data_IF_612843053852
#
_entry.id   IF_612843053852
#
_cell.length_a   1.000
_cell.length_b   1.000
_cell.length_c   1.000
_cell.angle_alpha   90.00
_cell.angle_beta   90.00
_cell.angle_gamma   90.00
#
_symmetry.space_group_name_H-M   'P 1'
#
loop_
_entity.id
_entity.type
_entity.pdbx_description
1 polymer ?
#
# COMPACT_ATOMS: atom_id res chain seq x y z
N UNK A 1 -0.63 10.68 3.91
CA UNK A 1 1.07 10.34 3.36
C UNK A 1 1.03 9.48 2.70
N UNK A 2 1.36 9.10 1.13
CA UNK A 2 1.86 8.40 0.48
C UNK A 2 3.08 7.58 1.35
N UNK A 3 3.42 6.24 1.32
CA UNK A 3 4.52 5.81 1.85
C UNK A 3 5.05 4.93 0.24
N UNK A 4 6.25 5.32 -0.33
CA UNK A 4 6.54 4.58 -1.12
C UNK A 4 7.85 4.00 -1.21
N UNK A 5 8.29 3.05 -1.05
CA UNK A 5 9.70 1.88 -1.07
C UNK A 5 10.84 2.67 -2.08
N UNK A 6 11.99 2.71 -1.51
CA UNK A 6 12.44 2.96 -2.03
C UNK A 6 12.67 2.68 -3.36
N UNK A 7 12.94 1.07 -3.24
CA UNK A 7 13.39 0.39 -4.78
C UNK A 7 12.30 0.06 -5.77
N UNK A 8 11.32 0.82 -5.38
CA UNK A 8 9.73 0.53 -6.54
C UNK A 8 10.50 1.69 -7.21
N UNK A 9 9.88 1.58 -8.90
CA UNK A 9 9.88 2.60 -9.75
C UNK A 9 8.78 3.78 -9.59
N UNK A 10 9.16 4.57 -9.92
CA UNK A 10 8.02 5.91 -10.12
C UNK A 10 7.78 5.88 -11.33
N UNK A 11 6.42 5.46 -11.90
CA UNK A 11 5.74 5.11 -12.78
C UNK A 11 4.54 6.40 -13.26
N UNK A 12 4.64 6.95 -14.76
CA UNK A 12 3.52 7.65 -15.31
C UNK A 12 2.85 6.26 -15.79
N UNK A 13 1.70 6.57 -16.27
CA UNK A 13 0.62 6.20 -16.71
C UNK A 13 -0.38 6.48 -17.59
N UNK A 14 -0.27 7.08 -18.91
CA UNK A 14 -1.18 7.11 -20.21
C UNK A 14 -1.82 6.18 -20.75
N UNK A 15 -3.23 6.91 -20.51
CA UNK A 15 -4.91 6.08 -20.71
C UNK A 15 -4.08 5.87 -22.62
N UNK A 16 -3.48 6.28 -23.08
CA UNK A 16 -3.07 6.76 -24.41
C UNK A 16 -1.92 7.28 -25.22
N UNK A 17 -1.42 7.24 -26.22
CA UNK A 17 -0.11 7.79 -26.77
C UNK A 17 -0.70 9.22 -27.33
N UNK A 18 -2.00 9.42 -27.80
CA UNK A 18 -2.53 10.81 -28.62
C UNK A 18 -1.83 11.58 -27.38
N UNK A 19 -2.15 11.90 -26.33
CA UNK A 19 -1.90 12.67 -25.35
C UNK A 19 -0.49 13.42 -25.54
N UNK A 20 0.72 12.34 -25.73
CA UNK A 20 1.75 13.58 -25.97
C UNK A 20 1.43 13.83 -27.83
N UNK A 21 1.17 13.25 -28.69
CA UNK A 21 0.59 13.43 -29.97
C UNK A 21 0.41 14.71 -29.93
N UNK A 22 -0.60 15.28 -29.34
CA UNK A 22 -1.68 16.42 -28.84
C UNK A 22 -0.73 17.51 -28.92
N UNK A 23 0.10 17.21 -27.65
CA UNK A 23 0.99 18.34 -26.94
C UNK A 23 2.33 19.00 -27.82
N UNK A 24 2.60 17.40 -29.07
CA UNK A 24 3.75 17.82 -29.60
C UNK A 24 3.22 18.55 -31.03
N UNK A 25 1.94 18.55 -31.58
CA UNK A 25 1.32 18.93 -32.90
C UNK A 25 1.23 20.74 -32.10
N UNK A 26 0.92 20.67 -30.89
CA UNK A 26 1.27 22.43 -30.51
C UNK A 26 2.65 22.70 -30.34
N UNK A 27 3.83 22.16 -30.63
CA UNK A 27 4.91 22.07 -29.53
C UNK A 27 5.28 22.50 -28.57
N UNK A 28 4.24 22.00 -27.88
CA UNK A 28 4.68 21.68 -26.63
C UNK A 28 5.45 20.47 -25.94
N UNK A 29 6.27 20.43 -25.01
CA UNK A 29 6.94 18.89 -24.99
C UNK A 29 6.65 18.49 -23.25
N UNK A 30 6.61 18.14 -23.26
CA UNK A 30 5.90 17.32 -21.50
C UNK A 30 7.42 16.86 -20.65
N UNK A 31 7.19 17.25 -19.49
CA UNK A 31 8.33 16.75 -18.54
C UNK A 31 8.11 16.06 -17.34
N UNK A 32 8.42 15.31 -17.34
CA UNK A 32 8.02 14.40 -15.59
C UNK A 32 9.22 15.01 -14.74
N UNK A 33 9.17 15.63 -13.81
CA UNK A 33 10.13 16.08 -12.72
C UNK A 33 9.81 15.50 -11.25
N UNK A 34 10.78 14.96 -10.94
CA UNK A 34 11.53 14.67 -9.67
C UNK A 34 11.50 15.68 -8.41
N UNK A 35 11.16 15.95 -7.82
CA UNK A 35 11.46 17.76 -6.60
C UNK A 35 11.51 16.74 -5.61
N UNK A 36 12.23 16.85 -4.88
CA UNK A 36 12.93 16.39 -3.07
C UNK A 36 12.81 17.56 -2.27
N UNK A 37 11.84 17.62 -1.43
CA UNK A 37 11.32 18.39 -0.81
C UNK A 37 12.47 19.36 0.07
N UNK A 38 13.39 19.21 0.51
CA UNK A 38 14.84 19.66 1.19
C UNK A 38 15.40 20.70 0.39
N UNK A 39 15.08 20.62 -0.81
CA UNK A 39 15.60 21.23 -2.29
C UNK A 39 17.17 20.81 -2.26
N UNK A 40 18.02 19.49 -1.91
CA UNK A 40 18.77 18.71 -2.28
C UNK A 40 18.88 17.68 -3.13
N UNK A 41 18.12 17.90 -4.64
CA UNK A 41 18.36 16.95 -5.82
C UNK A 41 18.95 16.59 -5.78
N UNK A 42 18.62 14.53 -6.19
CA UNK A 42 19.60 13.70 -6.43
C UNK A 42 20.54 14.24 -7.88
N UNK A 43 21.72 14.15 -7.01
CA UNK A 43 23.07 14.75 -8.53
C UNK A 43 22.79 13.18 -9.45
N UNK A 44 22.13 13.41 -10.11
CA UNK A 44 22.24 12.32 -11.60
C UNK A 44 22.86 13.04 -12.49
N UNK A 45 23.82 12.83 -13.44
CA UNK A 45 24.39 13.33 -14.69
C UNK A 45 23.13 12.73 -15.47
N UNK A 46 22.12 13.86 -15.67
CA UNK A 46 21.06 14.31 -16.66
C UNK A 46 19.65 14.81 -15.20
N UNK A 47 19.19 15.13 -16.36
CA UNK A 47 18.15 15.53 -14.98
C UNK A 47 17.16 14.29 -14.39
N UNK A 48 16.94 15.39 -13.17
CA UNK A 48 15.91 14.34 -12.12
C UNK A 48 14.36 14.58 -13.29
N UNK A 49 14.29 14.82 -14.16
CA UNK A 49 13.54 15.49 -15.30
C UNK A 49 13.78 14.66 -16.63
N UNK A 50 12.42 13.48 -16.55
CA UNK A 50 12.36 12.93 -17.75
C UNK A 50 11.14 13.52 -18.65
N UNK A 51 12.06 13.39 -20.01
CA UNK A 51 10.95 14.22 -21.09
C UNK A 51 10.24 12.98 -21.68
N UNK A 52 8.91 13.25 -21.54
CA UNK A 52 7.44 12.37 -21.91
C UNK A 52 7.63 11.97 -23.69
N UNK A 53 8.50 11.62 -24.31
CA UNK A 53 8.42 11.30 -25.43
C UNK A 53 8.41 9.70 -25.98
N UNK A 54 7.43 9.32 -26.98
CA UNK A 54 7.67 8.36 -27.76
C UNK A 54 9.09 7.53 -28.09
N UNK A 55 9.52 9.12 -28.28
CA UNK A 55 11.33 8.11 -28.99
C UNK A 55 12.15 7.83 -28.10
N UNK A 56 11.74 7.72 -26.34
CA UNK A 56 12.42 7.30 -25.29
C UNK A 56 12.18 5.62 -25.09
N UNK A 57 12.12 5.14 -26.25
CA UNK A 57 11.99 3.68 -26.00
C UNK A 57 12.50 2.95 -24.66
N UNK A 58 13.62 3.47 -24.22
CA UNK A 58 14.22 2.64 -23.04
C UNK A 58 13.62 2.74 -22.02
N UNK A 59 12.46 3.90 -21.67
CA UNK A 59 11.83 4.09 -20.61
C UNK A 59 10.18 3.53 -20.62
N UNK A 60 9.88 3.47 -21.51
CA UNK A 60 8.64 3.22 -22.10
C UNK A 60 8.36 1.69 -22.38
N UNK A 61 6.54 1.76 -21.79
CA UNK A 61 6.38 0.19 -22.07
C UNK A 61 5.00 0.39 -22.88
N UNK A 62 4.65 -0.01 -23.54
CA UNK A 62 3.03 -0.25 -24.28
C UNK A 62 2.38 -1.50 -23.11
N UNK A 63 1.78 -1.59 -22.47
CA UNK A 63 0.60 -2.36 -21.83
C UNK A 63 -0.63 -2.46 -22.99
N UNK A 64 -1.20 -3.80 -22.80
CA UNK A 64 -2.66 -3.52 -23.00
C UNK A 64 -3.29 -3.15 -22.56
N UNK A 65 -4.38 -2.13 -22.86
CA UNK A 65 -5.37 -1.27 -22.30
C UNK A 65 -6.56 -1.82 -21.37
N UNK A 66 -6.04 -1.62 -20.23
CA UNK A 66 -7.19 -1.98 -18.78
C UNK A 66 -8.63 -1.03 -18.93
N UNK A 67 -8.36 0.43 -18.87
CA UNK A 67 -9.52 1.07 -18.62
C UNK A 67 -9.36 1.59 -20.66
N UNK A 68 -10.62 1.01 -20.99
CA UNK A 68 -11.27 1.43 -22.48
C UNK A 68 -11.94 2.71 -22.77
N UNK A 69 -12.47 2.97 -23.72
CA UNK A 69 -13.41 4.18 -24.27
C UNK A 69 -14.20 3.18 -24.22
N UNK A 70 -15.89 3.87 -23.56
CA UNK A 70 -16.80 3.33 -23.47
C UNK A 70 -17.22 2.64 -25.19
N UNK A 71 -16.92 3.12 -26.11
CA UNK A 71 -17.15 3.04 -27.65
C UNK A 71 -16.40 1.69 -27.85
N UNK A 72 -15.09 1.69 -27.43
CA UNK A 72 -14.18 0.56 -27.57
C UNK A 72 -14.71 -1.13 -26.78
N UNK A 73 -15.12 -0.78 -25.27
CA UNK A 73 -15.87 -1.74 -24.80
C UNK A 73 -17.06 -2.26 -25.03
N UNK A 74 -17.83 -1.71 -25.78
CA UNK A 74 -19.20 -2.32 -26.07
C UNK A 74 -18.71 -2.72 -27.34
N UNK A 75 -17.88 -2.20 -27.94
CA UNK A 75 -17.83 -3.35 -29.19
C UNK A 75 -17.22 -4.44 -28.76
N UNK A 76 -16.30 -4.35 -28.01
CA UNK A 76 -15.49 -6.06 -27.53
C UNK A 76 -16.78 -6.69 -27.33
N UNK A 77 -17.24 -6.32 -26.13
CA UNK A 77 -18.66 -6.94 -26.09
C UNK A 77 -19.67 -8.18 -26.94
N UNK A 78 -19.86 -6.65 -27.81
CA UNK A 78 -20.80 -7.23 -29.20
C UNK A 78 -19.93 -7.90 -30.13
N UNK A 79 -19.07 -8.26 -30.27
CA UNK A 79 -17.96 -8.44 -31.20
C UNK A 79 -17.91 -10.09 -30.50
N UNK A 80 -17.41 -10.61 -29.28
CA UNK A 80 -17.49 -11.27 -28.72
C UNK A 80 -18.91 -12.21 -28.55
N UNK A 81 -20.33 -11.31 -28.62
CA UNK A 81 -21.09 -12.18 -27.76
C UNK A 81 -21.48 -12.58 -29.25
N UNK A 82 -21.84 -11.58 -30.49
CA UNK A 82 -22.84 -11.54 -31.46
C UNK A 82 -22.03 -11.73 -32.71
N UNK A 83 -20.56 -11.57 -32.99
CA UNK A 83 -19.80 -11.57 -34.07
C UNK A 83 -18.98 -12.24 -34.42
N UNK A 84 -18.45 -13.73 -33.63
CA UNK A 84 -17.72 -14.89 -34.28
C UNK A 84 -16.76 -15.01 -34.60
N UNK A 85 -17.14 -14.17 -36.10
CA UNK A 85 -16.77 -14.30 -37.43
C UNK A 85 -15.71 -13.09 -37.66
N UNK A 86 -15.72 -11.97 -36.54
CA UNK A 86 -14.67 -11.17 -37.37
C UNK A 86 -13.43 -11.11 -36.00
N UNK A 87 -12.98 -11.24 -36.60
CA UNK A 87 -11.29 -11.01 -35.86
C UNK A 87 -10.96 -9.99 -35.21
N UNK A 88 -11.15 -10.19 -33.81
CA UNK A 88 -10.82 -8.72 -32.46
C UNK A 88 -8.98 -8.89 -32.74
N UNK A 89 -8.32 -9.53 -33.61
CA UNK A 89 -6.49 -9.41 -33.53
C UNK A 89 -5.90 -8.44 -34.28
N UNK A 90 -7.30 -7.32 -33.92
CA UNK A 90 -7.08 -5.84 -34.79
C UNK A 90 -6.02 -5.36 -33.67
N UNK A 91 -5.48 -3.49 -33.86
CA UNK A 91 -5.08 -2.77 -32.90
C UNK A 91 -5.95 -2.39 -31.77
N UNK A 92 -5.81 -3.02 -30.65
CA UNK A 92 -6.10 -2.86 -29.63
C UNK A 92 -5.21 -1.59 -28.43
N UNK A 93 -6.68 -0.67 -28.41
CA UNK A 93 -5.39 0.14 -27.61
C UNK A 93 -5.00 -0.19 -26.25
N UNK A 94 -3.85 0.76 -26.21
CA UNK A 94 -2.42 0.58 -25.03
C UNK A 94 -2.31 1.68 -24.24
N UNK A 95 -2.07 1.70 -22.80
CA UNK A 95 -1.52 2.24 -22.44
C UNK A 95 -0.23 2.90 -22.34
N UNK A 96 0.12 3.41 -22.51
CA UNK A 96 1.71 3.92 -22.53
C UNK A 96 2.24 4.22 -20.94
N UNK A 97 3.06 3.07 -20.48
CA UNK A 97 3.57 3.69 -19.21
C UNK A 97 5.02 3.84 -19.50
N UNK A 98 5.90 5.46 -18.31
CA UNK A 98 6.60 5.97 -18.00
C UNK A 98 7.39 5.60 -16.95
N UNK A 99 8.54 5.01 -17.13
CA UNK A 99 9.24 4.95 -15.94
C UNK A 99 10.21 5.73 -15.59
N UNK A 100 10.45 6.86 -14.96
CA UNK A 100 10.97 7.87 -14.21
C UNK A 100 12.27 7.10 -13.69
N UNK A 101 13.46 7.06 -13.99
CA UNK A 101 14.88 6.96 -13.89
C UNK A 101 15.26 7.59 -12.30
N UNK A 102 14.71 7.87 -11.61
CA UNK A 102 15.22 8.49 -10.71
C UNK A 102 15.79 7.67 -9.41
N UNK A 103 16.74 7.36 -8.91
CA UNK A 103 17.47 7.23 -7.66
C UNK A 103 16.32 7.95 -6.46
N UNK A 104 15.62 7.06 -5.87
CA UNK A 104 14.62 7.63 -4.19
C UNK A 104 15.95 7.37 -3.42
N UNK A 105 15.94 8.39 -2.16
CA UNK A 105 16.46 8.54 -0.92
C UNK A 105 15.69 7.62 0.11
N UNK A 106 15.94 7.04 1.25
CA UNK A 106 14.96 6.62 2.40
C UNK A 106 14.61 7.76 2.98
N UNK A 107 13.31 7.60 3.59
CA UNK A 107 12.68 8.83 4.40
C UNK A 107 12.86 10.19 3.92
N UNK A 108 12.30 10.25 2.95
CA UNK A 108 12.52 11.65 1.71
C UNK A 108 11.14 11.92 1.14
N UNK A 109 11.01 12.94 1.39
CA UNK A 109 9.66 13.74 0.64
C UNK A 109 9.89 14.10 -0.75
N UNK A 110 8.98 13.85 -1.85
CA UNK A 110 9.16 13.81 -2.92
C UNK A 110 7.86 14.39 -3.32
N UNK A 111 7.96 14.87 -4.93
CA UNK A 111 6.61 15.39 -5.30
C UNK A 111 7.43 15.02 -6.89
N UNK A 112 6.20 14.89 -7.52
CA UNK A 112 6.25 14.64 -9.06
C UNK A 112 5.34 15.81 -9.65
N UNK A 113 5.84 16.32 -10.74
CA UNK A 113 4.88 17.22 -11.51
C UNK A 113 5.63 16.84 -12.63
N UNK A 114 4.29 17.16 -13.62
CA UNK A 114 4.20 16.86 -15.22
C UNK A 114 3.79 17.99 -15.66
N UNK A 115 5.07 18.69 -16.77
CA UNK A 115 4.83 20.39 -17.27
C UNK A 115 5.38 19.96 -18.37
N UNK A 116 5.41 21.51 -18.75
CA UNK A 116 5.86 22.31 -20.21
C UNK A 116 7.64 22.19 -19.92
N UNK A 117 7.86 21.64 -20.77
CA UNK A 117 9.86 21.94 -21.19
C UNK A 117 9.81 23.26 -21.38
N UNK A 118 10.81 23.99 -20.69
CA UNK A 118 10.76 25.50 -20.42
C UNK A 118 10.49 26.20 -19.76
N UNK A 119 9.65 25.60 -19.29
CA UNK A 119 8.80 26.30 -17.98
C UNK A 119 9.55 26.77 -16.42
N UNK A 120 10.00 27.75 -16.23
CA UNK A 120 10.96 28.56 -15.46
C UNK A 120 9.70 29.02 -14.43
N UNK A 121 10.03 28.84 -13.15
CA UNK A 121 9.73 29.56 -12.03
C UNK A 121 10.52 30.95 -11.68
N UNK A 122 9.84 31.62 -11.88
CA UNK A 122 10.47 32.93 -11.46
C UNK A 122 10.42 33.36 -10.05
N UNK A 123 10.97 33.61 -9.21
CA UNK A 123 10.75 33.08 -7.71
C UNK A 123 10.38 34.58 -7.15
N UNK A 124 10.91 35.60 -8.21
CA UNK A 124 10.46 36.92 -7.59
C UNK A 124 9.26 37.30 -8.99
N UNK A 125 8.82 36.95 -9.12
CA UNK A 125 7.28 37.09 -10.16
C UNK A 125 6.02 36.89 -8.89
N UNK A 126 6.25 36.52 -7.54
CA UNK A 126 5.12 36.09 -7.03
C UNK A 126 4.06 35.45 -7.63
N UNK A 127 4.70 35.00 -9.33
CA UNK A 127 3.53 33.88 -10.08
C UNK A 127 3.38 32.09 -9.18
N UNK A 128 2.37 32.13 -8.74
CA UNK A 128 2.61 30.75 -8.84
C UNK A 128 2.07 29.91 -9.76
N UNK A 129 3.08 28.62 -9.90
CA UNK A 129 2.89 27.94 -10.94
C UNK A 129 2.04 26.92 -10.99
N UNK A 130 1.00 26.21 -11.64
CA UNK A 130 -0.01 25.08 -11.48
C UNK A 130 0.74 24.05 -12.58
N UNK A 131 1.41 22.99 -12.04
CA UNK A 131 1.38 22.07 -13.37
C UNK A 131 0.65 21.31 -13.97
N UNK A 132 0.45 20.97 -14.83
CA UNK A 132 -0.39 19.61 -14.98
C UNK A 132 -0.77 18.48 -14.48
N UNK A 133 0.13 17.93 -14.06
CA UNK A 133 -0.32 16.98 -12.62
C UNK A 133 0.93 17.05 -11.67
N UNK A 134 -0.01 17.15 -10.59
CA UNK A 134 1.29 16.82 -9.65
C UNK A 134 1.03 16.24 -8.13
N UNK A 135 1.70 15.51 -7.81
CA UNK A 135 1.25 14.60 -6.33
C UNK A 135 2.66 14.50 -5.75
N UNK A 136 2.62 13.89 -4.24
CA UNK A 136 3.19 14.07 -3.19
C UNK A 136 3.16 12.70 -2.41
N UNK A 137 4.59 12.16 -2.29
CA UNK A 137 4.67 11.10 -1.58
C UNK A 137 6.20 10.71 -0.96
N UNK A 138 5.95 10.32 0.20
CA UNK A 138 7.25 10.15 1.21
C UNK A 138 8.12 8.50 0.32
N UNK A 139 9.25 8.52 0.69
CA UNK A 139 9.88 6.82 0.63
C UNK A 139 9.56 6.29 2.14
N UNK A 140 9.84 5.22 2.35
CA UNK A 140 9.94 4.27 3.20
C UNK A 140 11.33 4.45 3.71
N UNK A 141 11.23 3.92 5.14
CA UNK A 141 12.83 3.93 5.64
C UNK A 141 13.47 2.54 5.23
N UNK A 142 12.69 1.78 4.98
CA UNK A 142 12.99 0.45 4.33
C UNK A 142 12.82 0.89 2.54
N UNK A 143 14.21 -0.03 1.94
CA UNK A 143 14.45 -0.16 0.63
C UNK A 143 13.39 -1.02 0.13
N UNK A 144 12.65 -1.96 -0.03
CA UNK A 144 11.73 -2.88 -0.20
C UNK A 144 10.68 -3.81 1.04
N UNK A 145 9.71 -3.69 0.52
CA UNK A 145 8.49 -4.89 1.40
C UNK A 145 9.17 -5.39 1.99
N UNK A 146 9.63 -6.59 1.44
CA UNK A 146 10.93 -7.61 1.78
C UNK A 146 12.09 -7.45 2.93
N UNK A 147 12.32 -6.04 2.93
CA UNK A 147 13.37 -5.66 4.01
C UNK A 147 12.30 -5.34 4.97
N UNK A 148 11.39 -4.68 4.85
CA UNK A 148 10.61 -3.98 5.96
C UNK A 148 9.91 -5.49 6.94
N UNK A 149 9.24 -6.04 6.32
CA UNK A 149 8.64 -7.43 6.81
C UNK A 149 10.30 -8.27 7.45
N UNK A 150 10.92 -8.33 7.02
CA UNK A 150 12.49 -8.73 7.97
C UNK A 150 12.88 -7.99 8.76
N UNK A 151 12.67 -7.05 8.95
CA UNK A 151 13.03 -5.84 10.34
C UNK A 151 11.76 -5.81 11.14
N UNK A 152 10.62 -6.63 10.69
CA UNK A 152 9.40 -6.31 11.86
C UNK A 152 10.14 -8.39 12.39
N UNK A 153 10.38 -9.57 11.76
CA UNK A 153 10.54 -10.85 11.76
C UNK A 153 11.42 -10.61 12.79
N UNK A 154 13.15 -9.71 12.19
CA UNK A 154 14.15 -9.58 13.36
C UNK A 154 13.89 -8.86 14.90
N UNK A 155 12.48 -8.07 15.12
CA UNK A 155 12.40 -7.25 16.42
C UNK A 155 12.23 -8.48 17.13
N UNK A 156 12.93 -8.11 18.28
CA UNK A 156 12.75 -8.99 19.81
C UNK A 156 10.94 -8.51 20.15
N UNK A 157 10.19 -9.77 20.62
CA UNK A 157 9.38 -9.41 21.16
C UNK A 157 9.68 -9.36 22.57
N UNK A 158 8.30 -8.35 22.66
CA UNK A 158 8.42 -8.00 24.53
C UNK A 158 7.05 -8.87 24.93
N UNK A 159 7.21 -8.81 26.17
CA UNK A 159 5.76 -9.49 26.96
C UNK A 159 5.33 -8.26 28.06
N UNK A 160 3.63 -8.09 27.75
CA UNK A 160 3.15 -7.37 28.52
C UNK A 160 2.29 -8.03 29.37
N UNK A 161 1.92 -7.64 30.53
CA UNK A 161 0.86 -8.04 31.58
C UNK A 161 -0.36 -7.06 31.23
N UNK A 162 -1.18 -7.68 30.69
CA UNK A 162 -2.92 -6.82 30.72
C UNK A 162 -3.61 -6.62 32.08
N UNK A 163 -4.04 -5.23 32.28
CA UNK A 163 -5.41 -5.37 33.76
C UNK A 163 -6.62 -5.91 33.28
N UNK A 164 -6.94 -5.95 31.87
CA UNK A 164 -8.41 -6.29 31.45
C UNK A 164 -8.06 -6.78 30.50
N UNK A 165 -9.20 -8.20 29.86
CA UNK A 165 -9.13 -8.42 28.16
C UNK A 165 -10.03 -7.10 27.79
N UNK A 166 -9.70 -7.52 26.01
CA UNK A 166 -10.09 -6.87 25.41
C UNK A 166 -11.44 -7.12 24.72
N UNK A 167 -12.37 -5.88 24.87
CA UNK A 167 -13.75 -6.07 24.22
C UNK A 167 -13.87 -6.83 22.75
N UNK A 168 -14.82 -7.24 22.86
CA UNK A 168 -15.02 -7.84 21.50
C UNK A 168 -15.49 -6.47 20.37
N UNK A 169 -14.57 -6.55 19.58
CA UNK A 169 -14.71 -5.53 18.65
C UNK A 169 -15.26 -5.76 16.77
N UNK A 170 -15.78 -5.01 16.63
CA UNK A 170 -16.93 -4.84 15.38
C UNK A 170 -16.21 -5.13 14.24
N UNK A 171 -15.51 -4.06 14.51
CA UNK A 171 -14.83 -3.60 13.07
C UNK A 171 -13.36 -3.98 13.41
N UNK A 172 -12.96 -4.12 12.18
CA UNK A 172 -10.99 -4.64 11.94
C UNK A 172 -10.53 -3.14 11.81
N UNK A 173 -11.11 -1.91 11.97
CA UNK A 173 -10.55 -0.57 11.19
C UNK A 173 -10.92 0.25 12.17
N UNK A 174 -10.49 0.75 13.14
CA UNK A 174 -10.77 1.83 14.30
C UNK A 174 -9.77 3.02 14.15
N UNK A 175 -10.10 4.14 14.23
CA UNK A 175 -9.18 5.40 14.90
C UNK A 175 -8.13 4.82 15.73
N UNK A 176 -7.30 5.89 15.52
CA UNK A 176 -6.18 5.52 16.37
C UNK A 176 -6.33 6.33 18.25
N UNK A 177 -7.28 6.63 18.52
CA UNK A 177 -7.47 7.33 19.81
C UNK A 177 -8.56 5.95 20.30
N UNK A 178 -9.52 5.41 18.91
CA UNK A 178 -10.01 4.28 19.65
C UNK A 178 -9.02 2.75 19.77
N UNK A 179 -8.01 2.64 19.23
CA UNK A 179 -6.91 2.09 19.52
C UNK A 179 -6.23 1.97 21.44
N UNK A 180 -5.85 3.60 21.01
CA UNK A 180 -5.42 4.07 22.11
C UNK A 180 -6.08 3.65 23.25
N UNK A 181 -6.92 4.32 23.31
CA UNK A 181 -8.00 4.09 24.38
C UNK A 181 -8.30 2.12 25.07
N UNK A 182 -8.71 1.64 24.05
CA UNK A 182 -8.33 0.17 24.38
C UNK A 182 -7.25 -0.47 24.68
N UNK A 183 -6.39 0.28 24.33
CA UNK A 183 -4.83 -0.31 24.94
C UNK A 183 -5.15 -0.04 26.27
N UNK A 184 -5.41 1.31 26.57
CA UNK A 184 -5.25 2.00 27.75
C UNK A 184 -6.55 1.49 28.99
N UNK A 185 -7.18 1.09 28.41
CA UNK A 185 -8.18 0.05 29.43
C UNK A 185 -7.98 -1.37 29.64
N UNK A 186 -6.94 -1.55 28.80
CA UNK A 186 -6.26 -3.15 29.00
C UNK A 186 -5.25 -2.83 29.90
N UNK A 187 -4.82 -1.95 30.62
CA UNK A 187 -3.54 -1.63 31.23
C UNK A 187 -2.11 -1.35 30.68
N UNK A 188 -2.15 -1.03 29.15
CA UNK A 188 -1.04 -1.50 28.35
C UNK A 188 -0.51 0.44 27.96
N UNK A 189 0.22 0.83 28.75
CA UNK A 189 0.69 2.39 28.13
C UNK A 189 1.86 1.98 26.84
N UNK A 190 1.48 2.75 26.03
CA UNK A 190 2.00 2.26 24.54
C UNK A 190 2.25 3.86 24.32
N UNK A 191 3.59 4.09 23.71
CA UNK A 191 3.75 5.46 23.33
C UNK A 191 2.95 5.96 21.98
N UNK A 192 2.86 7.44 21.31
CA UNK A 192 2.42 7.36 20.28
C UNK A 192 2.98 7.20 19.91
N UNK A 193 3.35 6.72 18.23
CA UNK A 193 3.71 6.52 17.43
C UNK A 193 5.20 6.03 17.29
N UNK A 194 5.48 4.71 17.62
CA UNK A 194 6.72 4.43 18.07
C UNK A 194 8.21 4.82 16.72
N UNK A 195 9.27 5.21 17.35
CA UNK A 195 10.45 5.85 16.48
C UNK A 195 10.91 4.14 15.76
N UNK A 196 11.04 2.89 16.31
CA UNK A 196 11.17 1.71 15.47
C UNK A 196 9.97 1.04 15.57
N UNK A 197 10.51 -0.25 14.91
CA UNK A 197 9.48 -1.23 15.24
C UNK A 197 9.70 -2.14 16.53
N UNK A 198 7.88 -2.17 17.18
CA UNK A 198 7.81 -2.68 18.34
C UNK A 198 6.66 -4.36 18.15
N UNK A 199 6.71 -5.25 18.73
CA UNK A 199 6.63 -6.26 18.60
C UNK A 199 6.37 -7.08 20.03
N UNK A 200 5.07 -6.85 20.46
CA UNK A 200 4.50 -7.09 22.34
C UNK A 200 3.46 -8.40 22.28
N UNK A 201 3.98 -9.17 22.87
CA UNK A 201 2.81 -10.32 23.07
C UNK A 201 2.17 -9.86 24.67
N UNK A 202 0.94 -10.10 24.32
CA UNK A 202 -0.25 -9.34 25.64
C UNK A 202 -0.55 -10.32 26.33
N UNK A 203 -0.70 -10.67 27.52
CA UNK A 203 -1.47 -11.82 28.57
C UNK A 203 -1.78 -11.00 29.14
N UNK A 204 -2.83 -11.98 29.40
CA UNK A 204 -4.00 -12.08 30.48
C UNK A 204 -4.16 -12.83 31.48
N UNK A 205 -4.16 -12.15 33.01
CA UNK A 205 -4.56 -13.49 34.04
C UNK A 205 -5.72 -13.38 34.59
N UNK A 206 -6.00 -14.84 34.47
CA UNK A 206 -7.89 -15.08 35.30
C UNK A 206 -7.34 -16.00 36.35
N UNK A 207 -8.13 -15.50 37.27
CA UNK A 207 -8.43 -16.48 38.43
C UNK A 207 -8.74 -17.77 38.32
N UNK A 208 -7.69 -18.65 38.80
CA UNK A 208 -8.87 -20.16 38.41
C UNK A 208 -8.45 -21.22 39.97
N UNK A 209 -9.09 -20.98 40.48
CA UNK A 209 -9.79 -21.33 41.90
C UNK A 209 -8.97 -20.82 42.87
N UNK A 210 -7.83 -21.40 43.59
CA UNK A 210 -7.19 -20.94 44.38
C UNK A 210 -5.27 -20.01 43.96
N UNK A 211 -5.16 -20.56 42.86
CA UNK A 211 -3.96 -19.58 41.69
C UNK A 211 -4.83 -18.72 40.93
N UNK A 212 -3.97 -18.32 39.83
CA UNK A 212 -3.98 -17.33 38.48
C UNK A 212 -3.28 -18.04 37.55
N UNK A 213 -3.83 -18.40 36.24
CA UNK A 213 -3.21 -18.47 35.05
C UNK A 213 -3.09 -17.56 33.89
N UNK A 214 -1.73 -16.67 33.81
CA UNK A 214 -1.86 -16.10 32.53
C UNK A 214 -1.56 -16.62 31.08
N UNK A 215 -2.60 -15.96 30.47
CA UNK A 215 -2.72 -17.21 29.09
C UNK A 215 -2.41 -15.44 28.13
N UNK A 216 -2.19 -15.87 27.04
CA UNK A 216 -1.44 -15.06 25.96
C UNK A 216 -2.93 -14.53 25.25
N UNK A 217 -3.20 -13.29 25.10
CA UNK A 217 -4.33 -12.97 24.57
C UNK A 217 -4.26 -12.30 23.18
N UNK A 218 -3.72 -11.24 23.13
CA UNK A 218 -2.95 -10.90 21.35
C UNK A 218 -1.95 -10.56 21.42
N UNK A 219 -1.14 -9.80 20.02
CA UNK A 219 0.29 -9.94 19.47
C UNK A 219 -0.39 -8.29 19.35
N UNK A 220 0.79 -7.27 19.87
CA UNK A 220 0.32 -5.78 19.27
C UNK A 220 1.99 -5.54 18.50
N UNK A 221 1.65 -4.83 16.93
CA UNK A 221 2.59 -4.76 16.20
C UNK A 221 2.57 -3.39 16.29
N UNK A 222 3.61 -2.66 16.21
CA UNK A 222 3.62 -1.10 16.20
C UNK A 222 5.22 -1.27 15.31
N UNK A 223 4.73 -0.09 14.25
CA UNK A 223 5.75 0.39 13.10
C UNK A 223 5.73 1.69 13.50
N UNK A 224 6.94 1.92 12.71
CA UNK A 224 7.24 3.38 12.68
C UNK A 224 6.60 4.10 10.80
N UNK A 225 6.53 3.65 10.08
CA UNK A 225 5.66 3.79 9.16
C UNK A 225 4.97 2.37 9.23
N UNK A 226 3.22 3.23 8.36
CA UNK A 226 2.20 1.75 7.97
C UNK A 226 2.82 1.11 7.38
N UNK A 227 2.02 0.03 8.18
CA UNK A 227 2.12 -1.95 8.05
C UNK A 227 0.64 -2.10 6.93
N UNK A 228 -0.08 -1.39 7.13
CA UNK A 228 -1.33 -1.72 6.28
C UNK A 228 -1.06 0.01 5.25
N UNK A 229 -1.17 -0.19 3.90
CA UNK A 229 -0.59 0.84 2.95
C UNK A 229 -2.02 0.44 2.10
N UNK A 230 -2.69 1.67 1.70
CA UNK A 230 -3.81 2.50 1.11
C UNK A 230 -3.30 2.69 -0.42
N UNK A 231 -3.73 2.43 -1.77
CA UNK A 231 -3.50 3.01 -2.49
C UNK A 231 -4.63 3.16 -3.26
N UNK A 232 -4.87 4.37 -4.33
CA UNK A 232 -5.82 4.18 -5.29
C UNK A 232 -5.66 3.85 -6.19
N UNK A 233 -6.55 3.17 -7.27
CA UNK A 233 -6.82 2.13 -7.74
C UNK A 233 -7.87 2.03 -8.73
N UNK A 234 -7.86 2.14 -10.26
CA UNK A 234 -9.11 2.41 -11.04
C UNK A 234 -9.85 1.16 -10.64
N UNK A 235 -11.22 1.41 -10.17
CA UNK A 235 -11.86 0.26 -10.09
C UNK A 235 -13.47 0.90 -10.84
N UNK A 236 -14.36 -0.29 -11.22
CA UNK A 236 -15.78 0.00 -12.11
C UNK A 236 -16.87 0.19 -10.87
N UNK A 237 -17.52 1.17 -10.92
CA UNK A 237 -18.69 1.49 -10.29
C UNK A 237 -19.85 1.52 -10.71
N UNK A 238 -21.22 0.89 -11.11
CA UNK A 238 -21.95 0.89 -11.63
C UNK A 238 -23.24 1.35 -10.75
N UNK A 239 -23.74 2.32 -11.37
CA UNK A 239 -24.76 3.92 -10.96
C UNK A 239 -25.68 3.04 -11.97
N UNK A 240 -27.19 3.65 -11.00
CA UNK A 240 -28.16 2.96 -11.53
C UNK A 240 -28.31 4.22 -12.34
N UNK A 241 -29.02 3.95 -13.57
CA UNK A 241 -29.32 5.56 -14.23
C UNK A 241 -31.21 5.13 -14.55
N UNK A 242 -31.80 6.46 -15.25
CA UNK A 242 -33.39 6.09 -15.72
C UNK A 242 -33.03 5.33 -17.13
N UNK A 243 -32.15 4.82 -18.11
CA UNK A 243 -31.85 4.42 -18.98
C UNK A 243 -31.36 2.89 -18.79
N UNK A 244 -30.82 2.16 -17.58
CA UNK A 244 -30.59 1.31 -16.72
C UNK A 244 -29.10 1.50 -16.10
N UNK A 245 -28.63 0.49 -15.83
CA UNK A 245 -27.18 0.67 -15.40
C UNK A 245 -26.28 1.21 -15.92
N UNK A 246 -25.23 1.91 -15.45
CA UNK A 246 -24.45 2.38 -15.90
C UNK A 246 -22.99 2.60 -15.24
N UNK A 247 -22.09 1.77 -16.18
CA UNK A 247 -20.34 1.64 -15.32
C UNK A 247 -19.73 2.76 -15.57
N UNK A 248 -19.29 3.55 -14.56
CA UNK A 248 -18.12 4.17 -14.98
C UNK A 248 -16.69 4.03 -14.26
N UNK A 249 -15.74 4.68 -14.15
CA UNK A 249 -14.50 4.11 -13.83
C UNK A 249 -14.34 5.46 -12.32
N UNK A 250 -14.16 5.12 -11.71
CA UNK A 250 -13.75 5.77 -10.45
C UNK A 250 -12.25 5.05 -9.74
N UNK A 251 -11.45 6.16 -8.73
CA UNK A 251 -10.43 5.85 -8.06
C UNK A 251 -10.64 5.50 -6.85
N UNK A 252 -10.32 4.05 -6.41
CA UNK A 252 -11.02 3.44 -4.96
C UNK A 252 -9.77 2.99 -4.50
N UNK A 253 -10.10 3.24 -3.20
CA UNK A 253 -8.83 3.05 -2.29
C UNK A 253 -8.66 0.82 -2.30
N UNK A 254 -7.58 0.49 -2.41
CA UNK A 254 -7.04 -1.26 -2.45
C UNK A 254 -5.70 -1.10 -1.48
N UNK A 255 -5.84 -1.71 -1.27
CA UNK A 255 -4.65 -2.01 -0.35
C UNK A 255 -3.27 -2.30 -1.43
N UNK A 256 -2.46 -2.00 -0.63
CA UNK A 256 -0.82 -1.99 -1.33
C UNK A 256 0.19 -3.17 -0.30
N UNK A 257 -0.65 -3.02 0.65
CA UNK A 257 0.05 -3.92 1.74
C UNK A 257 -0.68 -4.15 2.79
N UNK A 258 -0.95 -5.89 3.23
CA UNK A 258 -1.91 -5.94 4.44
C UNK A 258 -1.53 -7.31 5.22
N UNK A 259 -1.96 -7.50 6.08
CA UNK A 259 -1.60 -8.32 6.67
C UNK A 259 -2.45 -9.49 7.15
N UNK A 260 -1.80 -11.27 6.78
CA UNK A 260 -2.89 -11.99 6.74
C UNK A 260 -2.06 -13.22 7.86
N UNK A 261 -2.85 -13.19 8.48
CA UNK A 261 -2.08 -15.22 8.80
C UNK A 261 -1.58 -16.09 7.61
N UNK A 262 -0.93 -16.54 7.99
CA UNK A 262 -0.30 -18.10 6.88
C UNK A 262 -1.55 -19.16 6.99
N UNK A 263 -1.62 -19.55 5.07
CA UNK A 263 -2.25 -20.25 5.15
C UNK A 263 -2.29 -21.91 5.35
N UNK A 264 -3.20 -22.57 6.49
CA UNK A 264 -2.90 -23.57 7.16
C UNK A 264 -2.41 -23.89 8.85
N UNK A 265 -2.51 -22.21 8.83
CA UNK A 265 -2.12 -21.76 10.21
C UNK A 265 -3.77 -20.93 10.77
N UNK A 266 -4.26 -21.20 12.08
CA UNK A 266 -5.41 -20.73 12.41
C UNK A 266 -5.49 -20.49 14.00
N UNK A 267 -4.58 -19.62 14.17
CA UNK A 267 -4.37 -19.24 15.54
C UNK A 267 -4.36 -17.78 15.97
N UNK A 268 -4.69 -17.09 14.57
CA UNK A 268 -5.64 -15.29 14.44
C UNK A 268 -6.95 -15.81 14.49
N UNK A 269 -7.87 -14.77 15.94
CA UNK A 269 -9.13 -14.78 16.39
C UNK A 269 -9.45 -13.64 14.81
N UNK A 270 -8.57 -12.36 15.55
CA UNK A 270 -9.07 -10.92 14.31
C UNK A 270 -7.86 -10.11 14.48
N UNK A 271 -7.57 -9.64 13.34
CA UNK A 271 -6.81 -8.45 13.18
C UNK A 271 -7.23 -7.08 13.21
N UNK A 272 -6.82 -6.55 14.12
CA UNK A 272 -7.55 -4.67 14.13
C UNK A 272 -6.26 -3.96 13.75
N UNK A 273 -6.66 -3.49 13.01
CA UNK A 273 -5.33 -2.07 12.70
C UNK A 273 -6.14 -0.57 12.63
N UNK A 274 -4.98 0.40 13.27
CA UNK A 274 -5.60 1.71 12.90
C UNK A 274 -5.58 1.97 11.81
N UNK A 275 -6.70 3.34 11.52
CA UNK A 275 -6.53 4.25 10.14
C UNK A 275 -5.12 4.38 9.78
N UNK A 276 -4.22 4.87 10.67
CA UNK A 276 -3.09 5.32 10.43
C UNK A 276 -2.27 4.23 9.44
N UNK A 277 -2.64 2.73 9.64
CA UNK A 277 -2.03 1.67 9.41
C UNK A 277 -0.58 1.05 10.08
N UNK A 278 -0.22 2.37 11.23
CA UNK A 278 1.04 2.02 11.76
C UNK A 278 1.27 1.09 13.16
N UNK A 279 0.16 0.51 13.26
CA UNK A 279 -0.35 -0.11 14.74
C UNK A 279 -1.48 -1.42 14.30
N UNK A 280 -1.08 -2.60 14.24
CA UNK A 280 -2.32 -3.80 14.56
C UNK A 280 -1.89 -4.40 15.58
N UNK A 281 -3.35 -4.61 15.98
CA UNK A 281 -3.50 -5.74 17.16
C UNK A 281 -3.75 -7.18 16.99
N UNK A 282 -3.35 -8.15 16.98
CA UNK A 282 -3.39 -9.24 16.29
C UNK A 282 -4.43 -10.02 17.60
N UNK A 283 -5.40 -10.41 17.61
CA UNK A 283 -6.31 -11.09 18.94
C UNK A 283 -6.21 -12.40 18.59
N UNK A 284 -5.02 -12.93 19.46
CA UNK A 284 -5.18 -14.53 19.55
C UNK A 284 -6.69 -15.67 19.69
N UNK A 285 -6.81 -16.83 19.18
CA UNK A 285 -7.45 -17.69 19.57
C UNK A 285 -7.82 -18.34 20.78
N UNK A 286 -8.50 -18.67 21.58
CA UNK A 286 -8.39 -19.27 22.89
C UNK A 286 -7.84 -20.55 22.54
N UNK A 287 -6.81 -21.08 23.67
CA UNK A 287 -6.09 -21.81 23.74
C UNK A 287 -4.95 -21.86 22.68
N UNK A 288 -4.43 -20.69 21.98
CA UNK A 288 -2.98 -20.63 21.55
C UNK A 288 -1.69 -21.08 21.46
N UNK A 289 -1.63 -20.73 23.06
CA UNK A 289 -0.10 -21.26 23.68
C UNK A 289 0.33 -22.55 23.20
N UNK A 290 1.36 -22.79 23.53
CA UNK A 290 2.09 -24.00 22.47
C UNK A 290 1.92 -23.93 20.80
N UNK A 291 1.28 -22.94 20.26
CA UNK A 291 0.79 -23.12 18.89
C UNK A 291 1.74 -22.32 18.11
N UNK A 292 2.30 -22.75 16.79
CA UNK A 292 3.50 -21.62 15.84
C UNK A 292 1.93 -20.69 15.69
N UNK A 293 2.27 -19.27 15.58
CA UNK A 293 1.47 -18.37 14.96
C UNK A 293 2.77 -17.97 13.67
N UNK A 294 2.24 -17.66 12.73
CA UNK A 294 3.02 -17.23 11.47
C UNK A 294 2.22 -16.54 10.68
N UNK A 295 2.46 -15.11 11.14
CA UNK A 295 1.71 -13.73 9.80
C UNK A 295 2.88 -13.65 8.82
N UNK A 296 1.82 -13.25 7.72
CA UNK A 296 2.64 -13.03 6.49
C UNK A 296 2.06 -11.32 5.97
N UNK A 297 2.73 -10.60 5.69
CA UNK A 297 2.82 -9.44 4.62
C UNK A 297 2.26 -9.78 3.20
N UNK A 298 1.66 -9.31 2.90
CA UNK A 298 0.83 -9.49 1.08
C UNK A 298 1.13 -8.32 0.79
N UNK A 299 1.75 -7.59 -0.26
CA UNK A 299 2.06 -7.01 -0.98
C UNK A 299 1.25 -6.88 -2.17
N UNK A 300 0.26 -6.11 -2.84
CA UNK A 300 0.36 -6.15 -4.42
C UNK A 300 0.72 -5.13 -5.04
N UNK A 301 0.92 -5.89 -6.32
CA UNK A 301 1.41 -5.08 -7.28
C UNK A 301 0.59 -4.51 -8.31
N UNK A 302 0.63 -2.73 -8.04
CA UNK A 302 -0.74 -2.86 -8.81
C UNK A 302 -0.17 -2.15 -10.63
N UNK A 303 -0.87 -3.33 -10.82
CA UNK A 303 -1.19 -3.36 -12.76
C UNK A 303 -2.88 -2.39 -13.12
N UNK A 304 -2.74 -1.21 -13.92
CA UNK A 304 -3.58 -0.59 -13.81
C UNK A 304 -5.38 -1.81 -14.46
N UNK A 305 -5.27 -2.62 -15.07
CA UNK A 305 -6.10 -3.75 -14.66
C UNK A 305 -7.05 -4.58 -13.62
N UNK A 306 -8.24 -4.55 -13.62
CA UNK A 306 -8.32 -4.62 -12.19
C UNK A 306 -8.67 -6.05 -11.79
N UNK A 307 -8.72 -6.88 -12.82
CA UNK A 307 -8.63 -8.85 -12.87
C UNK A 307 -6.81 -8.81 -12.29
N UNK A 308 -6.44 -7.89 -12.43
CA UNK A 308 -4.89 -8.49 -11.80
C UNK A 308 -4.41 -8.33 -10.57
N UNK A 309 -5.74 -7.72 -9.38
CA UNK A 309 -5.45 -7.29 -8.51
C UNK A 309 -6.11 -8.68 -7.70
N UNK A 310 -5.10 -8.77 -6.43
CA UNK A 310 -5.00 -10.15 -5.64
C UNK A 310 -5.28 -11.43 -6.41
N UNK A 311 -4.29 -11.32 -7.82
CA UNK A 311 -3.69 -12.15 -8.62
C UNK A 311 -2.13 -12.71 -7.80
N UNK A 312 -1.96 -14.38 -8.06
CA UNK A 312 -0.85 -14.48 -7.75
C UNK A 312 0.72 -14.09 -8.35
N UNK A 313 0.28 -13.70 -9.75
CA UNK A 313 1.10 -13.03 -10.50
C UNK A 313 1.07 -11.94 -9.92
N UNK A 314 0.37 -10.98 -9.56
CA UNK A 314 0.39 -9.85 -9.00
C UNK A 314 0.41 -9.22 -7.49
N UNK A 315 0.93 -10.12 -6.83
CA UNK A 315 1.00 -10.11 -5.57
C UNK A 315 2.23 -10.98 -4.99
N UNK A 316 2.94 -10.37 -3.73
CA UNK A 316 3.93 -11.07 -3.57
C UNK A 316 3.67 -11.26 -2.16
N UNK A 317 3.90 -12.77 -1.07
CA UNK A 317 3.69 -13.01 0.47
C UNK A 317 5.26 -13.46 0.56
N UNK A 318 5.24 -12.15 2.04
CA UNK A 318 6.70 -12.26 2.51
C UNK A 318 6.06 -12.74 3.93
N UNK A 319 7.05 -13.53 4.54
CA UNK A 319 6.77 -14.21 5.76
C UNK A 319 7.16 -12.48 6.85
N UNK A 320 6.48 -12.62 8.10
CA UNK A 320 6.20 -11.17 8.91
C UNK A 320 7.06 -11.39 10.03
N UNK A 321 6.25 -12.62 10.87
CA UNK A 321 6.29 -12.51 11.79
C UNK A 321 6.33 -14.49 12.03
N UNK A 322 7.13 -15.01 12.96
CA UNK A 322 7.12 -16.06 12.34
C UNK A 322 7.55 -17.15 13.97
N UNK A 323 6.28 -17.37 15.03
CA UNK A 323 7.22 -17.25 16.31
C UNK A 323 6.00 -18.45 17.13
N UNK A 324 6.68 -19.24 18.00
CA UNK A 324 5.83 -20.73 18.47
C UNK A 324 5.33 -19.46 19.76
N UNK A 325 3.94 -19.77 20.46
CA UNK A 325 3.45 -18.35 21.32
C UNK A 325 3.61 -19.89 22.29
N UNK A 326 4.32 -18.98 23.53
CA UNK A 326 4.85 -19.58 24.69
C UNK A 326 3.70 -20.11 25.35
N UNK A 327 3.90 -21.62 25.76
CA UNK A 327 2.64 -21.99 26.86
C UNK A 327 2.56 -21.88 27.85
N UNK A 328 3.38 -20.95 28.78
CA UNK A 328 3.37 -20.26 30.11
C UNK A 328 4.16 -18.90 30.28
N UNK A 329 3.73 -18.35 30.67
CA UNK A 329 4.14 -16.47 30.68
C UNK A 329 5.63 -16.87 31.39
N UNK A 330 6.51 -15.73 30.66
CA UNK A 330 7.78 -15.50 31.26
C UNK A 330 8.44 -15.65 32.35
N UNK A 331 7.60 -14.78 33.50
CA UNK A 331 7.63 -14.84 34.73
C UNK A 331 7.26 -16.05 36.10
N UNK A 332 6.22 -16.68 35.46
CA UNK A 332 6.12 -17.91 35.71
C UNK A 332 6.92 -19.03 35.59
N UNK A 333 8.17 -18.76 34.92
CA UNK A 333 9.40 -19.90 34.72
C UNK A 333 10.10 -19.93 35.99
N UNK A 334 10.43 -18.78 36.46
CA UNK A 334 11.66 -18.53 37.39
C UNK A 334 11.34 -18.38 38.81
N UNK A 335 9.84 -18.75 39.26
CA UNK A 335 9.16 -19.80 40.50
C UNK A 335 10.15 -21.35 40.44
#
# INVERSE_FOLDING_TARGET
>A
MRYHFKDEPVQVYLNDESVIQLYKAYNVVLVAKVLKANGNHPPVPGPAAMTLDMANLQHIKKIAAAIKTPYLHTLEEVVASSLPCISDSGSTEEHVVFTIGVELLLNTEYTVEITKQGEVVNPAANQYRTPLYKFAFRTSRYASAEVFAQSILASKMRTILMTAAFPIMPKDEVTDNEMQELLLNAGVSVPAIPGDIQVSMLWTTTPQGDGSVSTPEAILVDTPEPLWRRRFFPDEEIVQSESGPMTHWVMAEKYEIEIQEAIGNAVVQKLIRTQGGARTLIILQPASAGKLLHLQMKRHHFSPRKEDYNTPANMIIIDMLQTTIPSVAPWEEEE
#
